data_IF_188975541710
#
_entry.id   IF_188975541710
#
_cell.length_a   1.000
_cell.length_b   1.000
_cell.length_c   1.000
_cell.angle_alpha   90.00
_cell.angle_beta   90.00
_cell.angle_gamma   90.00
#
_symmetry.space_group_name_H-M   'P 1'
#
loop_
_entity.id
_entity.type
_entity.pdbx_description
1 polymer ?
#
# COMPACT_ATOMS: atom_id res chain seq x y z
N UNK A 1 5.84 -24.69 -67.21
CA UNK A 1 4.38 -24.46 -68.06
C UNK A 1 3.58 -26.34 -68.18
N UNK A 2 2.42 -25.97 -68.15
CA UNK A 2 1.37 -24.96 -67.34
C UNK A 2 1.17 -25.06 -66.00
N UNK A 3 -0.20 -24.24 -65.07
CA UNK A 3 -1.48 -23.43 -65.52
C UNK A 3 -1.72 -22.62 -64.79
N UNK A 4 -3.13 -21.91 -64.85
CA UNK A 4 -4.00 -21.61 -63.66
C UNK A 4 -4.90 -22.25 -63.17
N UNK A 5 -5.29 -22.06 -62.12
CA UNK A 5 -6.83 -22.31 -62.26
C UNK A 5 -7.55 -20.93 -61.25
N UNK A 6 -8.57 -20.26 -62.01
CA UNK A 6 -9.65 -19.30 -61.30
C UNK A 6 -10.35 -20.39 -60.87
N UNK A 7 -11.39 -20.10 -59.48
CA UNK A 7 -12.61 -20.43 -59.62
C UNK A 7 -13.25 -18.87 -58.83
N UNK A 8 -13.91 -18.27 -59.49
CA UNK A 8 -15.02 -17.31 -58.90
C UNK A 8 -16.05 -18.05 -58.71
N UNK A 9 -16.92 -17.11 -57.27
CA UNK A 9 -18.08 -17.23 -56.94
C UNK A 9 -18.61 -16.80 -55.44
N UNK A 10 -19.19 -15.64 -55.35
CA UNK A 10 -20.08 -15.20 -54.43
C UNK A 10 -21.13 -16.71 -53.79
N UNK A 11 -21.03 -16.29 -52.68
CA UNK A 11 -22.42 -16.15 -51.85
C UNK A 11 -22.83 -14.90 -50.99
N UNK A 12 -23.61 -14.24 -50.77
CA UNK A 12 -24.10 -13.24 -49.48
C UNK A 12 -24.85 -13.75 -48.76
N UNK A 13 -24.45 -13.64 -47.26
CA UNK A 13 -25.45 -13.41 -46.45
C UNK A 13 -25.32 -12.31 -45.44
N UNK A 14 -26.33 -11.26 -45.52
CA UNK A 14 -26.90 -10.42 -44.95
C UNK A 14 -27.46 -11.25 -43.37
N UNK A 15 -27.00 -10.59 -42.73
CA UNK A 15 -27.68 -11.13 -41.19
C UNK A 15 -26.98 -9.83 -39.89
N UNK A 16 -27.79 -8.64 -39.81
CA UNK A 16 -27.37 -7.68 -38.92
C UNK A 16 -28.19 -8.62 -37.56
N UNK A 17 -27.76 -8.25 -36.13
CA UNK A 17 -28.21 -7.40 -35.20
C UNK A 17 -27.68 -7.02 -34.34
N UNK A 18 -28.11 -5.84 -33.38
CA UNK A 18 -27.40 -4.93 -32.55
C UNK A 18 -26.63 -5.63 -31.61
N UNK A 19 -25.77 -6.40 -31.28
CA UNK A 19 -24.57 -6.84 -30.33
C UNK A 19 -24.25 -5.20 -29.86
N UNK A 20 -24.90 -4.87 -29.07
CA UNK A 20 -24.14 -3.30 -28.04
C UNK A 20 -23.69 -3.92 -27.18
N UNK A 21 -22.34 -4.64 -26.98
CA UNK A 21 -21.65 -4.59 -26.24
C UNK A 21 -21.45 -3.23 -25.90
N UNK A 22 -21.95 -2.61 -24.56
CA UNK A 22 -21.22 -1.80 -23.67
C UNK A 22 -19.59 -2.36 -23.39
N UNK A 23 -18.60 -2.51 -23.99
CA UNK A 23 -17.27 -2.78 -23.15
C UNK A 23 -17.15 -1.30 -22.77
N UNK A 24 -17.29 -1.44 -21.22
CA UNK A 24 -16.70 -0.55 -20.56
C UNK A 24 -15.16 -0.31 -20.48
N UNK A 25 -14.83 0.55 -21.03
CA UNK A 25 -13.74 1.45 -21.34
C UNK A 25 -12.71 1.79 -20.31
N UNK A 26 -12.75 0.58 -19.56
CA UNK A 26 -11.52 0.49 -18.45
C UNK A 26 -10.33 -0.08 -18.77
N UNK A 27 -10.22 0.34 -20.04
CA UNK A 27 -9.14 -0.48 -21.09
C UNK A 27 -7.37 0.75 -21.21
N UNK A 28 -8.05 2.26 -21.24
CA UNK A 28 -7.50 2.86 -21.39
C UNK A 28 -6.38 3.82 -20.08
N UNK A 29 -6.83 2.81 -18.84
CA UNK A 29 -5.93 2.92 -17.62
C UNK A 29 -4.23 3.18 -18.10
N UNK A 30 -3.31 4.11 -18.39
CA UNK A 30 -2.27 3.72 -18.87
C UNK A 30 -1.35 2.76 -18.04
N UNK A 31 -0.61 1.81 -18.70
CA UNK A 31 0.13 1.08 -17.73
C UNK A 31 0.73 0.90 -17.02
N UNK A 32 1.03 2.52 -16.82
CA UNK A 32 1.31 2.43 -14.99
C UNK A 32 0.36 2.89 -13.98
N UNK A 33 -0.34 3.35 -14.40
CA UNK A 33 -1.52 2.85 -13.16
C UNK A 33 -2.22 2.02 -13.07
N UNK A 34 -1.86 0.87 -13.85
CA UNK A 34 -2.64 0.04 -13.34
C UNK A 34 -1.57 -0.78 -12.53
N UNK A 35 -2.74 -1.76 -11.57
CA UNK A 35 -1.65 -2.06 -10.05
C UNK A 35 -1.00 -1.13 -8.94
N UNK A 36 -1.50 0.11 -9.14
CA UNK A 36 -0.78 1.42 -8.68
C UNK A 36 -1.26 1.68 -7.53
N UNK A 37 -0.49 0.99 -6.54
CA UNK A 37 -1.32 1.14 -4.66
C UNK A 37 -1.30 2.68 -4.31
N UNK A 38 -0.92 4.00 -4.44
CA UNK A 38 -1.58 4.97 -3.95
C UNK A 38 -2.25 5.60 -3.36
N UNK A 39 -3.66 4.78 -3.78
CA UNK A 39 -4.92 4.90 -2.76
C UNK A 39 -4.94 3.87 -1.32
N UNK A 40 -3.84 3.09 -1.19
CA UNK A 40 -3.88 2.30 -0.08
C UNK A 40 -2.60 2.39 0.45
N UNK A 41 -2.07 3.70 0.38
CA UNK A 41 -1.41 4.57 0.95
C UNK A 41 -1.67 5.02 2.50
N UNK A 42 -1.40 5.00 3.65
CA UNK A 42 -1.78 5.90 4.99
C UNK A 42 -0.57 7.11 5.14
N UNK A 43 -1.04 8.27 4.29
CA UNK A 43 -0.01 8.94 4.43
C UNK A 43 0.03 9.44 5.57
N UNK A 44 -1.06 9.68 6.21
CA UNK A 44 -0.55 10.45 7.71
C UNK A 44 0.08 9.52 8.42
N UNK A 45 -0.60 8.16 8.70
CA UNK A 45 0.83 7.47 9.24
C UNK A 45 2.17 7.43 8.65
N UNK A 46 2.96 7.85 7.80
CA UNK A 46 3.77 8.10 6.82
C UNK A 46 4.51 9.00 8.22
N UNK A 47 5.97 7.63 8.91
CA UNK A 47 7.21 8.44 9.52
C UNK A 47 8.54 8.69 8.70
N UNK A 48 9.25 9.35 8.90
CA UNK A 48 10.82 9.62 8.31
C UNK A 48 11.65 10.11 9.17
N UNK A 49 12.74 9.58 9.47
CA UNK A 49 13.76 9.54 10.11
C UNK A 49 15.15 10.19 9.60
N UNK A 50 15.61 10.94 10.24
CA UNK A 50 16.48 12.22 9.34
C UNK A 50 16.22 12.75 8.10
N UNK A 51 15.40 13.37 7.79
CA UNK A 51 14.59 14.46 7.11
C UNK A 51 14.76 15.61 7.19
N UNK A 52 15.53 16.60 6.56
CA UNK A 52 15.80 17.51 6.83
C UNK A 52 14.68 18.91 6.83
N UNK A 53 13.79 18.47 6.17
CA UNK A 53 12.51 19.20 5.78
C UNK A 53 11.54 18.01 6.31
N UNK A 54 10.51 18.53 7.58
CA UNK A 54 9.89 17.53 8.26
C UNK A 54 8.77 17.59 7.12
N UNK A 55 8.23 16.00 7.36
CA UNK A 55 7.34 15.52 6.26
C UNK A 55 7.64 15.45 5.26
N UNK A 56 8.81 15.74 4.44
CA UNK A 56 9.08 15.78 2.97
C UNK A 56 9.25 14.45 2.54
N UNK A 57 9.22 13.57 3.30
CA UNK A 57 9.17 12.09 3.10
C UNK A 57 7.85 11.27 2.75
N UNK A 58 6.85 12.17 3.57
CA UNK A 58 5.35 11.93 3.55
C UNK A 58 4.93 12.61 2.02
N UNK A 59 5.82 14.10 1.85
CA UNK A 59 5.35 14.96 0.61
C UNK A 59 5.72 14.03 -0.84
N UNK A 60 6.91 13.30 -0.73
CA UNK A 60 7.14 12.82 -1.87
C UNK A 60 6.51 11.20 -2.53
N UNK A 61 5.95 10.99 -1.41
CA UNK A 61 4.79 9.75 -1.92
C UNK A 61 3.40 10.34 -1.81
N UNK A 62 3.52 11.27 -1.41
CA UNK A 62 1.50 12.05 -1.88
C UNK A 62 1.99 12.60 -3.18
N UNK A 63 2.98 12.53 -3.97
CA UNK A 63 3.19 12.96 -4.92
C UNK A 63 1.93 11.62 -5.70
N UNK A 64 1.34 12.48 -7.06
CA UNK A 64 0.69 11.07 -7.71
C UNK A 64 1.20 11.13 -9.27
N UNK A 65 1.14 10.25 -10.05
CA UNK A 65 2.01 9.30 -10.74
C UNK A 65 1.58 10.33 -11.97
N UNK A 66 1.07 11.46 -11.93
CA UNK A 66 1.71 13.08 -12.82
C UNK A 66 2.64 13.93 -12.59
N UNK A 67 3.33 13.89 -11.10
CA UNK A 67 4.02 14.53 -10.35
C UNK A 67 4.82 14.13 -10.19
N UNK A 68 5.03 12.78 -10.30
CA UNK A 68 6.13 12.00 -10.36
C UNK A 68 7.90 12.52 -10.48
N UNK A 69 7.84 13.08 -11.69
CA UNK A 69 8.72 13.79 -12.30
C UNK A 69 9.33 15.48 -11.78
N UNK A 70 8.10 15.77 -11.49
CA UNK A 70 7.84 16.94 -10.37
C UNK A 70 9.42 17.36 -9.64
N UNK A 71 10.11 18.32 -9.70
CA UNK A 71 11.55 18.82 -8.70
C UNK A 71 10.92 18.41 -7.27
N UNK A 72 9.67 19.16 -6.71
CA UNK A 72 9.69 19.24 -5.96
C UNK A 72 8.07 18.69 -5.42
N UNK A 73 7.63 18.65 -4.09
CA UNK A 73 8.81 17.90 -3.07
C UNK A 73 9.61 17.24 -3.26
N UNK A 74 10.72 17.39 -2.54
CA UNK A 74 12.01 16.48 -2.51
C UNK A 74 12.55 16.12 -1.33
N UNK A 75 12.62 14.73 -0.85
CA UNK A 75 13.39 14.38 0.42
C UNK A 75 14.63 14.18 0.60
N UNK A 76 15.20 14.91 1.33
CA UNK A 76 17.20 14.99 1.52
C UNK A 76 16.95 14.76 3.04
N UNK A 77 18.11 14.26 3.21
CA UNK A 77 18.52 13.69 4.40
C UNK A 77 19.21 14.83 5.46
N UNK A 78 19.39 15.34 6.78
CA UNK A 78 19.81 16.22 7.29
C UNK A 78 21.16 16.27 7.80
N UNK A 79 21.73 15.02 8.53
CA UNK A 79 22.88 14.95 9.14
C UNK A 79 24.11 14.01 8.68
N UNK A 80 23.41 12.92 8.00
CA UNK A 80 24.18 12.06 7.02
C UNK A 80 23.59 11.21 6.45
N UNK A 81 23.76 10.50 4.87
CA UNK A 81 23.66 10.09 3.95
C UNK A 81 22.12 8.95 4.27
N UNK A 82 21.67 8.39 5.35
CA UNK A 82 20.80 7.77 5.50
C UNK A 82 19.30 7.75 5.96
N UNK A 83 18.62 7.23 5.29
CA UNK A 83 17.36 7.56 5.57
C UNK A 83 16.20 6.18 5.98
N UNK A 84 15.21 6.71 7.14
CA UNK A 84 14.71 5.59 7.45
C UNK A 84 13.00 6.09 7.38
N UNK A 85 12.24 5.31 5.96
CA UNK A 85 10.91 5.58 5.70
C UNK A 85 9.88 4.72 6.37
N UNK A 86 9.06 4.84 7.26
CA UNK A 86 7.97 3.72 7.63
C UNK A 86 6.89 4.67 6.53
N UNK A 87 6.02 3.94 6.11
CA UNK A 87 5.45 3.68 5.46
C UNK A 87 3.94 2.53 5.44
N UNK A 88 2.39 3.18 6.34
CA UNK A 88 1.76 1.92 6.62
C UNK A 88 0.93 2.22 5.23
N UNK A 89 0.11 1.06 4.59
CA UNK A 89 -0.89 0.53 3.97
C UNK A 89 -2.13 0.80 4.96
N UNK A 90 -3.35 1.18 4.17
CA UNK A 90 -4.65 1.53 4.29
C UNK A 90 -5.08 -0.29 4.74
N UNK A 91 -4.67 -1.33 4.59
CA UNK A 91 -5.05 -2.41 4.25
C UNK A 91 -3.86 -3.25 4.17
N UNK A 92 -3.83 -4.78 3.87
CA UNK A 92 -3.07 -5.78 3.27
C UNK A 92 -2.98 -5.58 1.95
N UNK A 93 -1.13 -5.54 1.39
CA UNK A 93 -1.49 -5.31 0.19
C UNK A 93 -0.09 -6.61 0.05
N UNK A 94 -0.31 -7.12 -1.26
CA UNK A 94 0.60 -8.15 -1.98
C UNK A 94 1.93 -6.71 -2.92
N UNK A 95 2.97 -6.55 -2.01
CA UNK A 95 3.37 -5.99 -3.81
C UNK A 95 4.29 -6.50 -4.46
N UNK A 96 4.49 -5.96 -5.53
CA UNK A 96 4.89 -6.16 -7.06
C UNK A 96 6.10 -5.67 -6.89
N UNK A 97 6.06 -4.33 -7.02
CA UNK A 97 7.31 -3.55 -7.77
C UNK A 97 7.48 -2.29 -6.41
N UNK A 98 8.51 -2.05 -6.19
CA UNK A 98 8.85 -0.46 -5.61
C UNK A 98 9.33 0.76 -7.05
N UNK A 99 8.44 1.92 -6.75
CA UNK A 99 8.69 2.73 -7.85
C UNK A 99 9.54 4.05 -7.17
N UNK A 100 10.22 4.24 -7.96
CA UNK A 100 11.85 5.45 -7.26
C UNK A 100 12.31 6.01 -8.17
N UNK A 101 12.03 7.62 -7.66
CA UNK A 101 13.04 8.25 -8.59
C UNK A 101 13.51 9.49 -7.80
N UNK A 102 15.07 9.77 -8.23
CA UNK A 102 16.20 10.24 -7.70
C UNK A 102 16.81 11.66 -8.98
N UNK A 103 16.73 12.61 -8.50
CA UNK A 103 17.69 13.07 -10.11
C UNK A 103 19.40 12.36 -10.24
N UNK A 104 20.05 12.10 -11.19
CA UNK A 104 20.76 11.04 -11.47
C UNK A 104 22.39 11.84 -11.23
N UNK A 105 22.51 11.77 -9.47
CA UNK A 105 23.93 13.00 -8.93
C UNK A 105 24.50 11.75 -7.81
N UNK A 106 25.17 11.99 -7.27
CA UNK A 106 26.37 11.43 -6.06
C UNK A 106 24.75 11.20 -5.39
N UNK A 107 24.12 11.99 -4.98
CA UNK A 107 22.86 12.08 -4.01
C UNK A 107 22.30 11.16 -3.82
N UNK A 108 22.16 10.45 -5.24
CA UNK A 108 20.61 9.44 -5.55
C UNK A 108 21.49 8.26 -4.45
N UNK A 109 20.24 7.88 -4.20
CA UNK A 109 20.32 6.42 -2.86
C UNK A 109 21.22 5.40 -3.97
N UNK A 110 21.92 4.39 -3.56
CA UNK A 110 22.44 3.22 -3.92
C UNK A 110 22.14 1.74 -3.83
N UNK A 111 21.78 1.82 -2.13
CA UNK A 111 21.55 0.70 -1.21
C UNK A 111 20.02 0.77 -1.00
N UNK A 112 18.84 0.22 -0.73
CA UNK A 112 17.79 0.19 -0.18
C UNK A 112 17.54 -0.85 0.25
N UNK A 113 17.13 -0.87 1.39
CA UNK A 113 16.69 -2.38 2.58
C UNK A 113 15.53 -2.42 2.47
N UNK A 114 14.80 -3.16 2.50
CA UNK A 114 13.26 -3.61 2.51
C UNK A 114 12.94 -3.92 4.08
N UNK A 115 11.95 -3.38 4.64
CA UNK A 115 11.34 -4.53 6.03
C UNK A 115 9.86 -4.49 5.79
N UNK A 116 9.36 -5.58 5.81
CA UNK A 116 8.05 -5.71 5.78
C UNK A 116 7.85 -5.80 7.43
N UNK A 117 6.45 -4.89 7.60
CA UNK A 117 5.54 -4.57 8.70
C UNK A 117 5.94 -4.93 10.33
N UNK A 118 7.53 -4.38 10.04
CA UNK A 118 8.20 -3.68 11.39
C UNK A 118 8.00 -1.84 11.21
N UNK A 119 7.28 -1.78 12.27
CA UNK A 119 7.06 0.12 12.41
C UNK A 119 8.39 0.41 13.63
N UNK A 120 8.55 -0.66 14.63
CA UNK A 120 9.81 -0.72 15.41
C UNK A 120 11.12 -0.52 15.29
N UNK A 121 11.89 -0.25 13.52
CA UNK A 121 13.23 0.24 13.46
C UNK A 121 13.49 1.25 13.90
N UNK A 122 14.62 1.53 13.86
CA UNK A 122 15.69 2.44 13.99
C UNK A 122 17.04 1.96 13.08
N UNK A 123 17.87 3.09 13.17
CA UNK A 123 18.90 3.28 11.56
C UNK A 123 19.87 1.83 12.29
N UNK A 124 20.55 1.76 14.09
CA UNK A 124 21.05 0.48 14.77
C UNK A 124 20.33 -0.63 13.87
N UNK A 125 19.05 -1.14 14.15
CA UNK A 125 18.50 -2.45 14.27
C UNK A 125 17.93 -2.58 12.43
N UNK A 126 17.88 -1.42 11.75
CA UNK A 126 17.98 -1.69 10.37
C UNK A 126 19.43 -1.80 9.71
N UNK A 127 20.19 -1.40 10.62
CA UNK A 127 21.60 -2.15 9.82
C UNK A 127 22.01 -3.32 10.27
N UNK A 128 22.15 -3.60 10.91
CA UNK A 128 21.84 -5.16 11.86
C UNK A 128 20.85 -6.21 11.32
N UNK A 129 19.65 -5.85 11.18
CA UNK A 129 18.75 -6.91 10.75
C UNK A 129 19.00 -7.45 9.27
N UNK A 130 18.85 -8.59 8.83
CA UNK A 130 18.34 -9.30 7.90
C UNK A 130 17.20 -8.24 7.06
N UNK A 131 17.42 -7.70 5.79
CA UNK A 131 16.29 -7.42 5.31
C UNK A 131 15.50 -8.47 4.87
N UNK A 132 13.82 -7.74 4.51
CA UNK A 132 13.40 -8.94 3.69
C UNK A 132 13.66 -8.85 2.34
N UNK A 133 14.09 -7.82 1.92
CA UNK A 133 15.04 -7.92 0.10
C UNK A 133 15.74 -6.91 0.35
N UNK A 134 16.95 -6.86 -0.28
CA UNK A 134 17.81 -5.55 -0.55
C UNK A 134 17.80 -5.48 -2.13
N UNK A 135 18.03 -3.83 -2.38
CA UNK A 135 17.68 -3.32 -3.63
C UNK A 135 19.19 -3.09 -4.02
N UNK A 136 19.66 -2.67 -5.18
CA UNK A 136 20.50 -1.72 -5.49
C UNK A 136 19.72 -1.44 -6.49
N UNK A 137 20.24 0.16 -6.62
CA UNK A 137 19.78 1.67 -7.22
C UNK A 137 20.61 2.19 -8.27
N UNK A 138 20.58 1.38 -9.72
CA UNK A 138 21.52 2.33 -10.39
C UNK A 138 21.55 3.86 -10.44
N UNK A 139 22.31 4.40 -10.52
CA UNK A 139 22.86 5.92 -10.50
C UNK A 139 21.91 6.56 -11.67
N UNK A 140 22.44 5.78 -12.72
CA UNK A 140 21.51 5.72 -14.26
C UNK A 140 20.46 5.92 -14.74
N UNK A 141 19.58 6.43 -14.53
CA UNK A 141 18.28 5.73 -14.69
C UNK A 141 18.31 4.88 -16.43
N UNK A 142 18.24 4.15 -16.54
CA UNK A 142 18.33 3.28 -17.40
C UNK A 142 17.98 3.51 -18.88
N UNK A 143 18.23 4.96 -19.65
CA UNK A 143 17.53 5.25 -20.69
C UNK A 143 17.88 6.67 -20.94
N UNK A 144 17.95 7.23 -22.60
CA UNK A 144 17.66 8.59 -22.77
C UNK A 144 16.69 9.71 -21.96
N UNK A 145 16.26 9.08 -20.79
CA UNK A 145 14.78 10.15 -20.37
C UNK A 145 14.76 9.64 -18.88
N UNK A 146 15.49 10.57 -17.82
CA UNK A 146 14.84 10.51 -16.36
C UNK A 146 13.36 9.85 -16.42
N UNK A 147 13.27 8.77 -16.08
CA UNK A 147 11.74 8.31 -16.06
C UNK A 147 12.03 7.25 -14.62
N UNK A 148 10.86 7.34 -13.95
CA UNK A 148 10.92 6.16 -12.82
C UNK A 148 11.18 5.50 -12.69
N UNK A 149 12.12 4.72 -11.78
CA UNK A 149 12.71 3.48 -12.16
C UNK A 149 11.57 2.06 -11.03
N UNK A 150 11.30 1.47 -12.16
CA UNK A 150 10.44 0.29 -11.47
C UNK A 150 11.11 -1.08 -11.40
N UNK A 151 11.65 -1.14 -9.28
CA UNK A 151 12.31 -2.48 -9.44
C UNK A 151 11.29 -3.15 -8.44
N UNK A 152 11.28 -4.70 -9.29
CA UNK A 152 10.44 -5.55 -8.97
C UNK A 152 10.62 -6.26 -7.23
N UNK A 153 10.24 -6.67 -6.77
CA UNK A 153 9.99 -7.08 -5.37
C UNK A 153 9.70 -8.29 -5.78
N UNK A 154 10.02 -9.14 -4.25
CA UNK A 154 9.98 -10.91 -4.32
C UNK A 154 8.17 -10.98 -4.07
N UNK A 155 7.54 -11.02 -4.63
CA UNK A 155 6.20 -11.07 -4.37
C UNK A 155 5.64 -12.31 -3.08
N UNK A 156 6.38 -13.63 -2.85
CA UNK A 156 6.50 -14.46 -2.05
C UNK A 156 6.43 -13.69 -0.81
N UNK A 157 7.63 -12.83 -0.97
CA UNK A 157 8.02 -12.34 0.95
C UNK A 157 6.80 -11.03 1.43
N UNK A 158 6.17 -10.81 0.00
CA UNK A 158 5.47 -9.06 0.06
C UNK A 158 4.13 -9.26 -0.13
N UNK A 159 3.78 -10.88 0.12
CA UNK A 159 2.24 -10.94 -0.18
C UNK A 159 1.66 -10.69 0.62
N UNK A 160 1.86 -10.08 2.31
CA UNK A 160 1.00 -10.29 3.39
C UNK A 160 1.40 -8.83 3.98
N UNK A 161 1.36 -7.75 3.59
CA UNK A 161 2.31 -6.31 3.73
C UNK A 161 1.13 -5.48 4.10
N UNK A 162 1.24 -4.89 5.28
CA UNK A 162 0.58 -4.05 5.76
C UNK A 162 1.49 -2.47 5.58
N UNK A 163 2.70 -2.73 6.21
CA UNK A 163 3.43 -1.43 6.26
C UNK A 163 4.79 -2.03 5.45
N UNK A 164 5.37 -1.03 5.08
CA UNK A 164 6.59 -0.95 4.74
C UNK A 164 7.77 -0.13 5.25
N UNK A 165 9.21 -0.95 5.40
CA UNK A 165 9.96 0.23 6.09
C UNK A 165 10.88 0.24 4.78
N UNK A 166 11.64 1.56 4.36
CA UNK A 166 12.65 1.26 3.50
C UNK A 166 13.66 2.15 4.46
N UNK A 167 14.64 1.56 4.39
CA UNK A 167 16.33 2.11 4.92
C UNK A 167 17.19 2.41 3.99
N UNK A 168 17.64 3.44 3.07
CA UNK A 168 18.55 3.67 2.49
C UNK A 168 19.82 3.97 3.07
N UNK A 169 20.93 3.03 3.01
CA UNK A 169 21.70 2.80 3.88
C UNK A 169 22.95 3.63 2.54
N UNK A 170 23.22 3.73 1.47
CA UNK A 170 24.05 4.42 1.28
C UNK A 170 24.00 4.61 -0.40
N UNK A 171 24.52 6.16 -0.56
CA UNK A 171 24.04 6.87 -1.69
C UNK A 171 25.44 6.51 -3.08
N UNK A 172 25.63 7.12 -4.06
CA UNK A 172 26.27 6.64 -4.89
C UNK A 172 27.32 7.70 -4.99
N UNK A 173 28.06 8.77 -3.85
CA UNK A 173 28.72 9.49 -3.49
C UNK A 173 30.04 8.90 -3.22
N UNK A 174 30.11 7.37 -2.62
CA UNK A 174 30.97 7.03 -1.72
C UNK A 174 31.44 7.39 -0.78
N UNK A 175 30.59 8.17 -0.13
CA UNK A 175 31.03 8.71 1.06
C UNK A 175 31.76 10.36 0.70
N UNK A 176 31.17 11.21 -0.60
CA UNK A 176 32.15 12.23 -0.86
C UNK A 176 31.07 13.26 -0.58
N UNK A 177 29.29 13.09 -0.67
CA UNK A 177 28.20 13.79 -0.22
C UNK A 177 27.18 13.70 0.95
N UNK A 178 27.67 14.03 1.85
CA UNK A 178 26.76 13.91 3.25
C UNK A 178 25.35 13.62 3.21
N UNK A 179 24.75 13.79 1.92
CA UNK A 179 23.31 13.71 1.50
C UNK A 179 22.42 12.72 0.69
N UNK A 180 21.65 12.10 0.95
CA UNK A 180 20.83 11.29 -0.38
C UNK A 180 19.71 12.33 -0.29
N UNK A 181 19.15 12.18 -1.55
CA UNK A 181 17.90 12.88 -2.65
C UNK A 181 17.47 11.37 -3.23
N UNK A 182 15.87 12.13 -2.51
CA UNK A 182 14.42 11.05 -3.55
C UNK A 182 13.41 12.00 -3.77
N UNK A 183 13.30 11.93 -5.11
CA UNK A 183 12.16 12.60 -5.29
C UNK A 183 10.39 12.05 -5.71
N UNK A 184 10.77 10.45 -5.91
CA UNK A 184 9.30 10.12 -5.70
C UNK A 184 9.73 8.94 -5.16
N UNK A 185 8.24 8.28 -4.54
CA UNK A 185 8.67 6.88 -3.73
C UNK A 185 7.05 6.35 -4.24
N UNK A 186 6.75 5.03 -4.72
CA UNK A 186 5.40 4.78 -4.42
C UNK A 186 5.59 3.15 -5.24
N UNK A 187 4.31 2.66 -5.14
CA UNK A 187 4.60 0.77 -5.28
C UNK A 187 3.09 0.40 -5.83
N UNK A 188 3.74 -0.55 -6.71
CA UNK A 188 2.88 -1.35 -7.59
C UNK A 188 2.43 -2.45 -6.54
N UNK A 189 1.10 -3.42 -6.76
CA UNK A 189 0.70 -4.52 -6.20
C UNK A 189 -0.77 -4.62 -6.26
N UNK A 190 -1.12 -5.46 -5.29
CA UNK A 190 -3.10 -5.92 -5.30
C UNK A 190 -2.75 -5.35 -3.87
N UNK A 191 -4.40 -4.66 -3.91
CA UNK A 191 -4.58 -4.63 -2.34
C UNK A 191 -6.02 -5.74 -2.14
N UNK A 192 -5.60 -6.39 -1.07
CA UNK A 192 -6.60 -6.71 -0.40
C UNK A 192 -7.46 -6.33 0.68
N UNK A 193 -8.37 -5.81 0.27
CA UNK A 193 -9.41 -5.10 1.40
C UNK A 193 -9.74 -5.77 2.76
N UNK A 194 -8.90 -5.60 4.17
CA UNK A 194 -9.43 -6.08 5.33
C UNK A 194 -10.84 -6.24 5.18
N UNK A 195 -12.03 -6.93 5.09
CA UNK A 195 -12.89 -7.00 5.87
C UNK A 195 -12.91 -6.95 6.87
N UNK A 196 -12.63 -5.53 7.45
CA UNK A 196 -13.03 -5.19 9.20
C UNK A 196 -14.32 -5.16 9.47
N UNK A 197 -15.11 -6.18 9.22
CA UNK A 197 -16.45 -6.39 10.45
C UNK A 197 -16.53 -6.26 11.56
N UNK A 198 -16.75 -4.95 11.94
CA UNK A 198 -16.91 -4.96 13.05
C UNK A 198 -17.63 -6.19 14.20
N UNK A 199 -16.23 -7.06 14.55
CA UNK A 199 -17.14 -8.12 15.57
C UNK A 199 -17.79 -7.63 16.61
N UNK A 200 -19.16 -7.66 16.52
CA UNK A 200 -20.04 -7.52 17.40
C UNK A 200 -20.34 -8.41 18.48
N UNK A 201 -19.69 -7.97 19.83
CA UNK A 201 -19.63 -8.39 20.59
C UNK A 201 -20.54 -8.61 21.29
N UNK A 202 -21.49 -9.32 20.98
CA UNK A 202 -23.24 -9.46 21.76
C UNK A 202 -22.71 -9.91 22.61
N UNK A 203 -22.33 -9.07 24.03
CA UNK A 203 -22.61 -10.03 25.21
C UNK A 203 -24.26 -10.17 25.83
N UNK A 204 -24.72 -11.53 25.49
CA UNK A 204 -25.02 -12.34 25.68
C UNK A 204 -25.38 -12.39 27.56
N UNK A 205 -25.72 -11.28 28.12
CA UNK A 205 -25.94 -10.95 29.02
C UNK A 205 -27.16 -11.96 29.37
N UNK A 206 -27.80 -12.78 29.26
CA UNK A 206 -29.09 -13.73 29.36
C UNK A 206 -29.20 -13.59 31.02
N UNK A 207 -29.29 -12.71 31.73
CA UNK A 207 -30.17 -12.99 33.24
C UNK A 207 -30.56 -14.17 32.97
N UNK A 208 -30.20 -15.06 33.94
CA UNK A 208 -31.16 -16.35 34.00
C UNK A 208 -32.23 -16.30 35.27
N UNK A 209 -33.58 -16.09 34.91
CA UNK A 209 -34.77 -15.98 35.74
C UNK A 209 -34.76 -16.53 36.75
N UNK A 210 -33.74 -17.15 37.37
CA UNK A 210 -33.43 -17.97 38.29
C UNK A 210 -32.91 -17.54 39.63
N UNK A 211 -32.22 -16.60 39.51
CA UNK A 211 -31.27 -16.30 40.38
C UNK A 211 -31.86 -15.27 41.46
N UNK A 212 -33.14 -14.48 41.38
CA UNK A 212 -34.20 -13.73 42.21
C UNK A 212 -34.57 -14.56 43.58
N UNK A 213 -33.44 -14.65 44.69
CA UNK A 213 -33.95 -15.22 45.75
C UNK A 213 -35.07 -14.44 46.54
N UNK A 214 -35.91 -15.17 46.30
CA UNK A 214 -37.52 -14.15 47.40
C UNK A 214 -36.81 -13.76 48.70
N UNK A 215 -37.35 -12.88 49.25
CA UNK A 215 -36.47 -12.47 50.49
C UNK A 215 -38.17 -12.97 51.36
N UNK A 216 -37.78 -14.00 52.02
CA UNK A 216 -38.85 -14.81 52.99
C UNK A 216 -38.95 -13.74 54.12
N UNK A 217 -40.57 -13.04 54.54
CA UNK A 217 -40.53 -12.64 55.73
C UNK A 217 -41.03 -10.90 56.32
N UNK A 218 -42.06 -10.87 55.10
CA UNK A 218 -43.17 -10.05 55.30
C UNK A 218 -44.48 -10.59 55.04
N UNK A 219 -45.49 -11.55 55.44
CA UNK A 219 -46.80 -11.83 55.75
C UNK A 219 -47.56 -11.30 57.22
N UNK A 220 -48.11 -10.27 57.04
CA UNK A 220 -48.79 -10.14 58.73
C UNK A 220 -49.63 -9.00 58.19
N UNK A 221 -51.08 -8.71 58.71
CA UNK A 221 -52.14 -8.57 58.94
C UNK A 221 -53.08 -8.29 57.02
N UNK A 222 -53.72 -9.36 57.30
CA UNK A 222 -54.88 -9.47 56.42
C UNK A 222 -56.42 -9.45 57.42
N UNK A 223 -56.25 -8.68 57.59
CA UNK A 223 -58.03 -8.81 58.19
C UNK A 223 -59.46 -9.50 57.82
N UNK A 224 -59.72 -10.56 58.65
CA UNK A 224 -60.94 -11.15 58.10
C UNK A 224 -62.18 -9.96 58.22
N UNK A 225 -62.83 -9.67 57.57
CA UNK A 225 -64.15 -9.33 57.80
C UNK A 225 -65.44 -10.65 57.04
N UNK A 226 -66.86 -11.15 58.09
CA UNK A 226 -67.15 -12.13 57.86
C UNK A 226 -68.63 -11.27 57.69
N UNK A 227 -69.64 -11.71 57.03
CA UNK A 227 -70.94 -11.17 56.86
C UNK A 227 -71.68 -11.93 57.73
N UNK A 228 -72.29 -11.35 58.82
CA UNK A 228 -73.10 -11.65 59.96
C UNK A 228 -74.56 -11.57 59.32
N UNK A 229 -75.13 -13.64 59.64
CA UNK A 229 -76.51 -13.55 60.27
C UNK A 229 -76.77 -15.02 60.71
#
# INVERSE_FOLDING_TARGET
>A
MPHHHDHDHSHSHEHGEDGHHDHDHSSDITPALQSNLYQQIDFDGIVTLNEAESKSGAAIVKKTWAQRLDELPELESDVDEQLLMYIPFTGQTKLHSLLLFSAPTASAPKTVKLFRNRPDLDFSTAADLAPTQTLSVPQTLTGPTSDVLEIPLNRAQFNTTTSITLFFEENWSQGEEEVTRVSYVGFKGQHMALNREPVTFLYEAAANPRDHAVIQGVQGVGRTIGPGR
#
